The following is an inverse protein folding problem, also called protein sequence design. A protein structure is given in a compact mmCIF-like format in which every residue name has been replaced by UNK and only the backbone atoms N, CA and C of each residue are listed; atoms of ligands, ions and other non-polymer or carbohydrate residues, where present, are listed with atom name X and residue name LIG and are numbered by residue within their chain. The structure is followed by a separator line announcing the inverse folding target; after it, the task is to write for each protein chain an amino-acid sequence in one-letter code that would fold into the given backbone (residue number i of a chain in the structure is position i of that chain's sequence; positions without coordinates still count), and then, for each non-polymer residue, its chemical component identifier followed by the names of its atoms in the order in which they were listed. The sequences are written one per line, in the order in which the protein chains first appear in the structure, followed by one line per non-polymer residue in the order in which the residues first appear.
data_IF_548877828353
#
_entry.id   IF_548877828353
#
_cell.length_a   1.000
_cell.length_b   1.000
_cell.length_c   1.000
_cell.angle_alpha   90.00
_cell.angle_beta   90.00
_cell.angle_gamma   90.00
#
_symmetry.space_group_name_H-M   'P 1'
#
loop_
_entity.id
_entity.type
_entity.pdbx_description
1 polymer ?
#
# COMPACT_ATOMS: atom_id res chain seq x y z
N UNK A 1 5.17 -26.22 -61.68
CA UNK A 1 4.55 -25.66 -60.63
C UNK A 1 4.30 -24.41 -61.14
N UNK A 2 3.01 -23.33 -61.24
CA UNK A 2 3.02 -22.38 -61.68
C UNK A 2 2.92 -21.38 -60.55
N UNK A 3 3.91 -20.49 -60.69
CA UNK A 3 3.34 -19.58 -59.28
C UNK A 3 2.48 -17.97 -59.77
N UNK A 4 1.69 -18.68 -58.78
CA UNK A 4 0.65 -17.49 -58.79
C UNK A 4 0.57 -16.01 -58.42
N UNK A 5 0.34 -15.24 -59.58
CA UNK A 5 0.42 -14.17 -59.29
C UNK A 5 -0.36 -13.21 -58.73
N UNK A 6 0.10 -13.38 -57.56
CA UNK A 6 -0.51 -12.26 -56.06
C UNK A 6 -0.88 -10.75 -56.94
N UNK A 7 -1.93 -10.23 -57.06
CA UNK A 7 -2.53 -9.05 -57.97
C UNK A 7 -2.00 -7.88 -57.18
N UNK A 8 -1.04 -7.59 -57.91
CA UNK A 8 -0.69 -5.84 -57.60
C UNK A 8 -2.21 -4.88 -55.99
N UNK A 9 -3.20 -5.40 -56.36
CA UNK A 9 -4.26 -4.91 -55.72
C UNK A 9 -4.29 -5.45 -54.26
N UNK A 10 -4.21 -6.73 -54.28
CA UNK A 10 -4.22 -7.38 -53.11
C UNK A 10 -3.13 -7.15 -52.06
N UNK A 11 -1.59 -7.49 -52.84
CA UNK A 11 -0.67 -6.43 -52.62
C UNK A 11 -0.87 -4.92 -51.20
N UNK A 12 -1.31 -4.15 -52.33
CA UNK A 12 -1.63 -2.25 -51.82
C UNK A 12 -2.68 -2.69 -50.87
N UNK A 13 -3.89 -3.61 -50.57
CA UNK A 13 -4.78 -3.70 -49.65
C UNK A 13 -4.18 -4.39 -48.36
N UNK A 14 -3.35 -5.10 -48.59
CA UNK A 14 -2.33 -6.15 -47.39
C UNK A 14 -1.38 -4.64 -46.81
N UNK A 15 -0.80 -3.78 -47.89
CA UNK A 15 -0.46 -2.70 -46.58
C UNK A 15 -0.63 -2.08 -46.29
N UNK A 16 -2.15 -1.08 -46.72
CA UNK A 16 -2.97 -0.50 -46.47
C UNK A 16 -3.53 -0.91 -44.99
N UNK A 17 -3.52 -2.43 -44.78
CA UNK A 17 -4.19 -3.18 -43.68
C UNK A 17 -3.12 -2.73 -42.34
N UNK A 18 -1.80 -3.47 -42.55
CA UNK A 18 -0.15 -2.90 -41.97
C UNK A 18 -0.59 -1.68 -41.45
N UNK A 19 -0.51 -1.00 -42.34
CA UNK A 19 -0.21 0.82 -41.72
C UNK A 19 -1.46 1.15 -40.96
N UNK A 20 -2.44 0.81 -41.00
CA UNK A 20 -3.83 1.09 -39.96
C UNK A 20 -3.66 0.45 -38.57
N UNK A 21 -3.08 -0.65 -38.72
CA UNK A 21 -2.66 -1.40 -37.26
C UNK A 21 -1.74 -0.27 -36.25
N UNK A 22 -0.53 0.42 -36.84
CA UNK A 22 0.25 1.12 -36.49
C UNK A 22 0.05 2.20 -35.80
N UNK A 23 -1.23 2.59 -36.05
CA UNK A 23 -2.44 4.44 -35.46
C UNK A 23 -2.86 3.69 -34.28
N UNK A 24 -2.74 2.50 -33.71
CA UNK A 24 -2.93 2.33 -32.35
C UNK A 24 -1.77 2.59 -31.49
N UNK A 25 -1.42 3.95 -31.35
CA UNK A 25 -0.99 4.52 -30.14
C UNK A 25 -1.31 4.03 -28.92
N UNK A 26 -0.45 3.53 -27.87
CA UNK A 26 -0.22 3.15 -26.56
C UNK A 26 -0.62 4.71 -26.34
N UNK A 27 -1.43 4.64 -25.65
CA UNK A 27 -2.56 5.88 -25.01
C UNK A 27 -2.22 5.72 -23.43
N UNK A 28 -0.88 6.57 -23.42
CA UNK A 28 -0.49 6.27 -22.04
C UNK A 28 -1.27 7.41 -20.94
N UNK A 29 -1.71 7.07 -19.70
CA UNK A 29 -2.87 8.39 -19.07
C UNK A 29 -1.67 9.37 -19.07
N UNK A 30 -1.98 10.64 -18.65
CA UNK A 30 -1.23 11.51 -19.19
C UNK A 30 -0.75 11.75 -17.12
N UNK A 31 0.41 11.80 -16.65
CA UNK A 31 0.40 11.63 -15.48
C UNK A 31 0.77 13.11 -15.03
N UNK A 32 -0.35 13.01 -13.87
CA UNK A 32 -0.26 14.33 -12.77
C UNK A 32 0.96 14.56 -12.13
N UNK A 33 1.67 15.40 -11.88
CA UNK A 33 2.27 16.35 -10.91
C UNK A 33 1.72 16.33 -9.42
N UNK A 34 1.96 15.64 -8.61
CA UNK A 34 1.65 15.33 -7.10
C UNK A 34 2.56 16.07 -6.44
N UNK A 35 2.44 16.91 -5.38
CA UNK A 35 3.35 17.43 -4.80
C UNK A 35 2.64 17.42 -3.15
N UNK A 36 3.32 17.78 -2.18
CA UNK A 36 2.94 18.13 -0.94
C UNK A 36 3.69 18.09 0.20
N UNK A 37 3.49 18.26 1.44
CA UNK A 37 3.95 18.57 2.71
C UNK A 37 3.57 17.68 3.83
N UNK A 38 4.69 16.71 4.38
CA UNK A 38 4.73 16.54 5.75
C UNK A 38 5.30 17.15 6.81
N UNK A 39 4.49 17.22 7.63
CA UNK A 39 4.70 17.49 9.09
C UNK A 39 4.38 17.03 10.36
N UNK A 40 5.21 17.00 11.70
CA UNK A 40 4.29 16.81 12.64
C UNK A 40 2.95 17.38 12.91
N UNK A 41 2.79 16.81 14.01
CA UNK A 41 1.68 17.91 14.51
C UNK A 41 1.42 19.27 15.37
N UNK A 42 2.94 19.68 15.47
CA UNK A 42 2.99 20.74 16.11
C UNK A 42 3.75 21.68 14.88
N UNK A 43 3.91 21.54 13.77
CA UNK A 43 4.03 22.14 13.02
C UNK A 43 5.57 21.76 12.06
N UNK A 44 6.06 20.75 12.79
CA UNK A 44 7.84 21.07 12.55
C UNK A 44 7.91 19.98 10.92
N UNK A 45 8.39 20.69 10.34
CA UNK A 45 8.64 19.00 9.00
C UNK A 45 9.38 18.17 8.95
N UNK A 46 8.95 16.83 8.59
CA UNK A 46 9.67 15.65 8.73
C UNK A 46 10.52 15.79 7.59
N UNK A 47 11.88 16.21 7.95
CA UNK A 47 13.12 16.07 6.86
C UNK A 47 13.91 14.99 6.59
N UNK A 48 13.02 13.66 6.93
CA UNK A 48 13.84 12.22 6.75
C UNK A 48 12.63 11.48 6.11
N UNK A 49 12.81 10.81 4.74
CA UNK A 49 12.01 9.83 4.56
C UNK A 49 11.37 9.92 3.10
N UNK A 50 10.17 9.37 2.53
CA UNK A 50 10.14 9.06 1.58
C UNK A 50 8.43 8.59 1.30
N UNK A 51 7.88 9.48 0.76
CA UNK A 51 6.19 9.22 0.69
C UNK A 51 6.20 8.52 -0.72
N UNK A 52 5.31 7.57 -0.39
CA UNK A 52 4.52 6.62 -1.21
C UNK A 52 3.39 6.70 -1.52
N UNK A 53 2.70 6.42 -2.86
CA UNK A 53 1.60 6.12 -3.34
C UNK A 53 1.45 5.04 -3.91
N UNK A 54 0.19 4.02 -3.74
CA UNK A 54 0.52 2.97 -4.57
C UNK A 54 -1.22 2.59 -4.69
N UNK A 55 -1.52 1.96 -5.63
CA UNK A 55 -2.80 1.50 -6.25
C UNK A 55 -2.54 -0.10 -6.76
N UNK A 56 -1.05 -0.51 -6.14
CA UNK A 56 -1.07 -1.86 -6.63
C UNK A 56 -0.30 -2.32 -7.92
N UNK A 57 -0.82 -1.40 -8.81
CA UNK A 57 0.23 -1.39 -10.02
C UNK A 57 1.33 -0.25 -10.21
N UNK A 58 0.72 0.86 -9.70
CA UNK A 58 1.97 2.37 -9.66
C UNK A 58 2.56 2.47 -8.66
N UNK A 59 3.53 2.58 -8.00
CA UNK A 59 4.39 3.19 -6.98
C UNK A 59 4.98 4.41 -7.60
N UNK A 60 4.53 5.58 -6.79
CA UNK A 60 4.92 6.78 -7.01
C UNK A 60 5.21 6.73 -5.63
N UNK A 61 6.98 7.71 -5.97
CA UNK A 61 7.86 7.61 -4.82
C UNK A 61 8.42 9.62 -4.77
N UNK A 62 8.09 9.46 -3.72
CA UNK A 62 8.76 11.24 -3.43
C UNK A 62 9.89 11.54 -2.30
N UNK A 63 11.05 12.09 -2.54
CA UNK A 63 11.71 12.00 -1.31
C UNK A 63 11.70 13.27 -0.34
N UNK A 64 11.58 13.22 0.64
CA UNK A 64 10.80 14.67 1.60
C UNK A 64 12.45 15.63 1.83
N UNK A 65 12.23 16.77 1.48
CA UNK A 65 13.43 17.89 1.47
C UNK A 65 13.56 18.56 3.04
N UNK A 66 14.21 19.60 3.10
CA UNK A 66 14.48 20.35 4.38
C UNK A 66 13.13 20.84 5.19
N UNK A 67 12.01 21.02 4.17
CA UNK A 67 11.04 21.90 4.37
C UNK A 67 9.91 20.75 4.74
N UNK A 68 10.30 19.73 4.47
CA UNK A 68 9.21 18.49 4.57
C UNK A 68 8.51 18.47 3.30
N UNK A 69 8.98 18.97 1.91
CA UNK A 69 8.03 18.86 0.67
C UNK A 69 8.50 17.73 0.18
N UNK A 70 7.41 17.55 -0.72
CA UNK A 70 8.16 16.23 -1.64
C UNK A 70 7.31 16.11 -3.09
N UNK A 71 7.75 15.58 -3.91
CA UNK A 71 7.28 15.77 -5.36
C UNK A 71 6.97 14.44 -6.03
N UNK A 72 6.16 13.60 -6.01
CA UNK A 72 6.26 11.95 -6.67
C UNK A 72 6.84 11.75 -7.93
N UNK A 73 6.63 10.52 -8.23
CA UNK A 73 7.80 10.03 -9.64
C UNK A 73 7.59 8.26 -9.42
N UNK A 74 7.15 8.45 -10.67
CA UNK A 74 7.49 6.62 -11.07
C UNK A 74 8.79 6.87 -10.84
N UNK A 75 9.54 7.02 -12.46
CA UNK A 75 10.97 6.29 -13.03
C UNK A 75 11.31 7.59 -12.95
N UNK A 76 11.26 8.85 -13.40
CA UNK A 76 11.89 10.06 -13.70
C UNK A 76 12.04 11.18 -13.22
N UNK A 77 13.03 11.88 -12.81
CA UNK A 77 12.21 13.32 -12.28
C UNK A 77 11.26 14.17 -13.10
N UNK A 78 10.37 14.51 -12.05
CA UNK A 78 9.21 15.19 -12.79
C UNK A 78 8.05 14.48 -13.84
N UNK A 79 8.03 13.10 -13.83
CA UNK A 79 7.53 12.14 -14.59
C UNK A 79 5.92 12.28 -14.14
N UNK A 80 5.89 12.37 -12.49
CA UNK A 80 4.19 12.84 -11.94
C UNK A 80 3.97 10.79 -11.57
N UNK A 81 2.60 10.86 -11.53
CA UNK A 81 2.29 9.47 -11.54
C UNK A 81 0.77 9.65 -12.22
N UNK A 82 0.07 8.53 -13.06
CA UNK A 82 -1.37 8.34 -13.37
C UNK A 82 -1.89 8.85 -12.93
N UNK A 83 -3.11 9.46 -13.18
CA UNK A 83 -4.82 9.49 -12.13
C UNK A 83 -4.98 8.28 -12.02
N UNK A 84 -5.70 8.23 -10.90
CA UNK A 84 -6.31 7.10 -9.74
C UNK A 84 -6.24 7.38 -8.15
N UNK A 85 -6.76 6.60 -7.44
CA UNK A 85 -6.94 6.46 -6.45
C UNK A 85 -5.94 5.36 -5.78
N UNK A 86 -4.76 6.06 -5.23
CA UNK A 86 -3.82 5.41 -4.18
C UNK A 86 -4.02 5.15 -2.43
N UNK A 87 -3.45 4.80 -2.17
CA UNK A 87 -2.84 4.61 -0.82
C UNK A 87 -1.51 5.21 -0.72
N UNK A 88 -1.79 6.19 0.47
CA UNK A 88 -0.56 6.80 0.90
C UNK A 88 0.41 6.27 2.18
N UNK A 89 1.39 6.39 2.18
CA UNK A 89 2.20 5.91 3.49
C UNK A 89 4.11 6.30 3.26
N UNK A 90 4.80 6.42 4.09
CA UNK A 90 5.90 6.68 4.43
C UNK A 90 7.17 5.88 4.59
N UNK A 91 7.94 5.69 3.89
CA UNK A 91 8.90 4.87 3.99
C UNK A 91 10.43 5.39 4.54
N UNK A 92 11.41 4.52 4.92
CA UNK A 92 12.55 4.86 5.43
C UNK A 92 12.83 6.60 6.63
N UNK A 93 11.24 7.00 7.20
CA UNK A 93 11.41 7.77 8.09
C UNK A 93 12.25 7.29 9.64
N UNK A 94 13.53 6.53 9.18
CA UNK A 94 14.06 6.51 10.25
C UNK A 94 15.70 6.97 10.36
N UNK A 95 16.38 7.11 11.34
CA UNK A 95 17.62 8.07 11.54
C UNK A 95 18.39 7.11 12.26
N UNK A 96 19.29 7.24 11.95
CA UNK A 96 21.06 5.90 12.97
C UNK A 96 21.14 7.21 14.45
N UNK A 97 20.95 6.91 15.63
CA UNK A 97 21.48 7.44 16.68
C UNK A 97 23.01 6.73 16.96
N UNK A 98 23.94 7.64 17.38
CA UNK A 98 25.24 7.08 17.79
C UNK A 98 26.08 7.15 16.67
N UNK A 99 25.79 7.71 15.41
CA UNK A 99 26.75 8.22 14.00
C UNK A 99 27.06 9.67 14.87
N UNK A 100 28.29 9.82 14.78
CA UNK A 100 29.08 10.75 14.77
C UNK A 100 29.95 11.13 13.48
N UNK A 101 29.31 11.72 12.73
CA UNK A 101 29.57 12.04 11.34
C UNK A 101 30.63 12.96 11.40
N UNK A 102 30.65 13.54 12.17
CA UNK A 102 32.54 14.96 12.19
C UNK A 102 33.08 14.27 12.54
N UNK A 103 33.23 12.99 13.28
CA UNK A 103 34.65 12.08 13.86
C UNK A 103 35.44 10.82 12.32
N UNK A 104 33.99 10.85 11.26
CA UNK A 104 34.25 9.94 10.49
C UNK A 104 34.53 8.00 11.12
N UNK A 105 34.22 7.69 12.18
CA UNK A 105 33.97 6.99 13.04
C UNK A 105 32.48 6.15 13.17
N UNK A 106 32.56 4.93 12.01
CA UNK A 106 31.16 4.32 11.95
C UNK A 106 31.54 2.99 13.17
N UNK A 107 31.16 3.63 14.56
CA UNK A 107 30.92 2.55 15.95
C UNK A 107 29.72 2.03 15.59
N UNK A 108 30.07 0.56 14.20
CA UNK A 108 29.58 0.07 14.60
C UNK A 108 28.56 -1.22 15.78
N UNK A 109 29.07 -0.63 16.94
CA UNK A 109 28.35 -1.44 18.37
C UNK A 109 27.41 -0.65 18.98
N UNK A 110 27.34 0.38 18.39
CA UNK A 110 26.69 2.12 18.93
C UNK A 110 25.15 2.39 18.54
N UNK A 111 25.41 2.10 17.03
CA UNK A 111 24.29 2.80 16.29
C UNK A 111 22.86 2.32 16.29
N UNK A 112 21.99 2.94 17.12
CA UNK A 112 20.54 2.61 17.07
C UNK A 112 19.73 3.37 16.32
N UNK A 113 18.99 2.12 15.30
CA UNK A 113 17.65 3.01 14.23
C UNK A 113 17.01 3.72 15.39
N UNK A 114 16.32 4.19 15.28
CA UNK A 114 15.31 5.31 15.68
C UNK A 114 14.53 5.85 14.80
N UNK A 115 13.19 5.05 14.84
CA UNK A 115 11.85 5.79 14.08
C UNK A 115 11.36 7.33 14.22
N UNK A 116 11.44 7.81 13.36
CA UNK A 116 11.04 9.14 13.29
C UNK A 116 9.30 9.37 13.24
N UNK A 117 8.95 8.56 13.10
CA UNK A 117 6.98 8.25 13.23
C UNK A 117 6.68 6.89 13.15
N UNK A 118 5.35 6.93 14.05
CA UNK A 118 4.59 5.76 14.32
C UNK A 118 4.44 5.17 13.10
N UNK A 119 4.47 3.39 13.49
CA UNK A 119 4.90 2.21 12.38
C UNK A 119 3.25 2.22 11.66
N UNK A 120 2.32 3.04 12.12
CA UNK A 120 1.02 2.92 11.35
C UNK A 120 1.20 3.47 9.82
N UNK A 121 1.90 4.76 9.76
CA UNK A 121 2.81 5.58 8.69
C UNK A 121 3.22 4.82 7.78
N UNK A 122 3.57 3.65 8.19
CA UNK A 122 4.98 2.92 7.31
C UNK A 122 4.03 2.07 6.19
N UNK A 123 2.78 1.86 6.39
CA UNK A 123 2.22 1.01 5.30
C UNK A 123 1.06 1.23 4.77
N UNK A 124 1.10 0.72 3.87
CA UNK A 124 -0.27 1.08 2.92
C UNK A 124 -1.41 0.80 3.13
N UNK A 125 -1.32 -0.56 4.34
CA UNK A 125 -2.52 -1.06 5.07
C UNK A 125 -2.71 -0.15 5.98
N UNK A 126 -1.81 0.49 7.05
CA UNK A 126 -2.28 1.21 8.13
C UNK A 126 -2.17 2.24 8.39
N UNK A 127 -1.77 2.87 7.33
CA UNK A 127 -1.71 4.39 7.22
C UNK A 127 -2.66 5.31 7.06
N UNK A 128 -3.82 4.63 6.86
CA UNK A 128 -5.40 4.61 6.67
C UNK A 128 -5.32 6.54 5.54
N UNK A 129 -4.67 6.20 4.84
CA UNK A 129 -4.58 7.47 4.29
C UNK A 129 -4.70 7.23 2.31
N UNK A 130 -6.27 7.49 2.35
CA UNK A 130 -6.52 6.81 0.40
C UNK A 130 -6.44 8.87 -0.03
N UNK A 131 -5.95 8.59 -1.66
CA UNK A 131 -5.80 9.88 -2.25
C UNK A 131 -6.04 9.77 -3.17
N UNK A 132 -7.08 10.36 -4.04
CA UNK A 132 -7.37 10.26 -5.17
C UNK A 132 -7.26 11.69 -5.64
N UNK A 133 -6.10 10.79 -6.84
CA UNK A 133 -5.39 11.71 -7.54
C UNK A 133 -5.84 12.17 -9.19
N UNK A 134 -6.17 13.47 -9.12
CA UNK A 134 -6.67 13.79 -10.41
C UNK A 134 -5.74 15.49 -11.11
N UNK A 135 -6.38 15.93 -11.86
CA UNK A 135 -6.01 16.89 -12.27
C UNK A 135 -5.88 18.29 -11.44
N UNK A 136 -7.15 18.30 -10.80
CA UNK A 136 -7.52 19.12 -9.59
C UNK A 136 -7.02 18.89 -8.45
N UNK A 137 -7.01 17.66 -8.06
CA UNK A 137 -6.33 17.34 -7.16
C UNK A 137 -4.87 16.62 -6.76
N UNK A 138 -3.95 17.27 -6.39
CA UNK A 138 -2.53 17.06 -6.94
C UNK A 138 -1.64 17.71 -5.54
N UNK A 139 -2.31 17.81 -4.99
CA UNK A 139 -1.39 18.60 -3.50
C UNK A 139 -1.90 17.42 -2.42
N UNK A 140 -1.32 16.74 -1.52
CA UNK A 140 -1.44 16.31 -0.37
C UNK A 140 -0.81 16.43 0.63
N UNK A 141 -0.93 17.16 1.54
CA UNK A 141 -0.26 17.69 2.67
C UNK A 141 -0.41 16.00 4.04
N UNK A 142 0.32 16.06 4.86
CA UNK A 142 -0.34 14.62 5.41
C UNK A 142 0.57 15.49 7.43
N UNK A 143 -0.41 14.95 8.59
CA UNK A 143 0.37 15.09 9.73
C UNK A 143 0.79 13.73 10.08
N UNK A 144 2.25 13.62 10.62
CA UNK A 144 2.15 12.33 11.23
C UNK A 144 2.62 13.00 13.04
N UNK A 145 2.96 11.79 13.57
CA UNK A 145 3.15 11.67 15.16
C UNK A 145 4.20 10.86 15.20
N UNK A 146 5.25 11.23 16.03
CA UNK A 146 6.18 10.42 16.90
C UNK A 146 5.91 8.87 17.02
N UNK A 147 6.66 7.84 17.74
CA UNK A 147 6.44 6.97 17.98
C UNK A 147 5.65 6.63 19.27
N UNK A 148 4.37 6.11 19.41
CA UNK A 148 3.79 6.10 20.53
C UNK A 148 2.66 7.04 20.88
N UNK A 149 2.95 8.12 20.21
CA UNK A 149 2.42 9.52 20.21
C UNK A 149 0.87 9.91 19.48
N UNK A 150 0.47 8.92 18.92
CA UNK A 150 -0.82 8.83 17.86
C UNK A 150 -2.24 8.90 18.91
N UNK A 151 -3.00 10.20 18.86
CA UNK A 151 -4.13 10.22 19.56
C UNK A 151 -5.41 8.44 19.32
N UNK A 152 -6.08 8.54 20.15
CA UNK A 152 -6.49 6.90 19.75
C UNK A 152 -7.57 7.36 18.69
N UNK A 153 -8.27 8.48 18.59
CA UNK A 153 -9.22 8.46 17.73
C UNK A 153 -8.21 8.28 16.13
N UNK A 154 -6.86 8.43 16.33
CA UNK A 154 -6.33 8.72 15.18
C UNK A 154 -5.55 7.41 14.24
N UNK A 155 -5.50 6.46 15.27
CA UNK A 155 -5.40 4.56 15.47
C UNK A 155 -6.24 4.35 14.25
N UNK A 156 -5.99 3.85 13.32
CA UNK A 156 -6.77 3.03 12.36
C UNK A 156 -6.71 1.53 12.90
N UNK A 157 -8.20 0.79 12.36
CA UNK A 157 -8.14 -0.55 13.02
C UNK A 157 -7.14 -1.65 12.55
N UNK A 158 -7.12 -1.16 11.07
CA UNK A 158 -5.59 -1.66 10.59
C UNK A 158 -4.42 -1.86 11.64
N UNK A 159 -4.27 -1.15 11.77
CA UNK A 159 -3.27 -0.44 12.86
C UNK A 159 -3.40 -0.99 14.50
N UNK A 160 -4.03 -0.86 14.88
CA UNK A 160 -4.78 -1.29 16.11
C UNK A 160 -4.44 -3.10 15.80
N UNK A 161 -5.25 -3.74 15.18
CA UNK A 161 -4.65 -5.39 14.45
C UNK A 161 -3.63 -5.55 14.45
N UNK A 162 -2.80 -4.91 13.73
CA UNK A 162 -1.47 -5.13 13.26
C UNK A 162 -0.30 -5.22 14.68
N UNK A 163 -0.45 -3.96 15.40
CA UNK A 163 0.40 -3.78 16.58
C UNK A 163 0.07 -3.76 17.73
N UNK A 164 -1.13 -3.66 17.88
CA UNK A 164 -1.80 -4.06 19.44
C UNK A 164 -2.03 -5.66 19.66
N UNK A 165 -1.30 -6.93 20.00
CA UNK A 165 -1.30 -7.60 20.22
C UNK A 165 -2.87 -8.19 21.72
N UNK A 166 -3.35 -7.10 22.45
CA UNK A 166 -4.55 -7.59 22.90
C UNK A 166 -5.65 -7.16 22.44
N UNK A 167 -6.28 -6.09 21.80
CA UNK A 167 -6.57 -6.09 20.76
C UNK A 167 -6.91 -7.11 19.38
N UNK A 168 -5.81 -7.56 19.10
CA UNK A 168 -5.81 -8.73 17.88
C UNK A 168 -6.46 -9.89 18.50
N UNK A 169 -6.15 -10.34 19.88
CA UNK A 169 -6.17 -11.38 20.36
C UNK A 169 -8.38 -11.33 20.70
N UNK A 170 -8.54 -10.44 21.14
CA UNK A 170 -10.06 -9.99 21.08
C UNK A 170 -10.77 -9.93 20.03
N UNK A 171 -10.18 -9.83 18.52
CA UNK A 171 -10.60 -9.45 17.83
C UNK A 171 -11.06 -10.91 17.52
N UNK A 172 -9.85 -11.60 17.06
CA UNK A 172 -9.70 -13.37 16.70
C UNK A 172 -10.47 -13.51 17.77
N UNK A 173 -10.83 -13.34 18.91
CA UNK A 173 -11.85 -14.47 19.93
C UNK A 173 -13.26 -14.15 19.43
N UNK A 174 -13.49 -12.68 19.25
CA UNK A 174 -14.93 -12.44 18.31
C UNK A 174 -15.14 -13.19 17.04
N UNK A 175 -14.16 -12.74 15.80
CA UNK A 175 -14.78 -13.62 15.07
C UNK A 175 -15.17 -15.21 15.15
N UNK A 176 -14.52 -15.81 16.13
CA UNK A 176 -14.41 -17.12 16.27
C UNK A 176 -15.69 -17.75 16.57
N UNK A 177 -16.42 -16.48 18.00
CA UNK A 177 -17.34 -16.66 18.77
C UNK A 177 -18.79 -16.76 17.82
N UNK A 178 -18.42 -15.96 16.75
CA UNK A 178 -19.55 -15.24 15.30
C UNK A 178 -19.54 -16.18 14.32
N UNK A 179 -18.77 -16.95 14.34
CA UNK A 179 -18.75 -18.61 13.30
C UNK A 179 -19.05 -19.25 13.73
N UNK A 180 -18.67 -19.61 15.20
CA UNK A 180 -19.34 -20.95 15.87
C UNK A 180 -21.12 -20.52 16.47
N UNK A 181 -21.51 -19.14 16.08
CA UNK A 181 -23.16 -19.19 16.39
C UNK A 181 -23.73 -19.66 15.03
N UNK A 182 -22.86 -18.80 13.36
CA UNK A 182 -23.42 -19.11 12.35
C UNK A 182 -23.90 -20.47 12.35
N UNK A 183 -22.56 -21.49 12.32
CA UNK A 183 -22.22 -23.02 12.19
C UNK A 183 -23.77 -23.64 13.31
N UNK A 184 -23.59 -23.10 14.14
CA UNK A 184 -25.10 -23.75 14.67
C UNK A 184 -26.66 -23.34 14.47
N UNK A 185 -26.33 -22.07 13.92
CA UNK A 185 -27.77 -21.88 13.59
C UNK A 185 -27.93 -22.48 12.02
N UNK A 186 -27.01 -22.48 11.09
CA UNK A 186 -26.57 -23.55 10.25
C UNK A 186 -27.37 -24.78 10.32
N UNK A 187 -26.52 -25.15 11.07
CA UNK A 187 -26.73 -26.70 11.57
C UNK A 187 -28.35 -26.99 11.81
N UNK A 188 -29.06 -25.88 13.16
CA UNK A 188 -30.32 -26.02 13.11
C UNK A 188 -31.08 -26.04 11.88
N UNK A 189 -31.28 -25.22 10.85
CA UNK A 189 -31.57 -24.57 10.16
C UNK A 189 -32.22 -25.98 8.71
N UNK A 190 -30.82 -26.71 8.70
CA UNK A 190 -30.51 -27.74 8.08
C UNK A 190 -31.03 -29.37 8.41
N UNK A 191 -31.46 -29.05 9.95
CA UNK A 191 -31.90 -30.20 10.73
C UNK A 191 -31.03 -30.93 11.07
N UNK A 192 -29.81 -30.60 11.40
CA UNK A 192 -28.25 -31.63 11.67
C UNK A 192 -28.86 -31.51 13.64
N UNK A 193 -28.46 -32.53 14.35
CA UNK A 193 -28.74 -32.41 15.80
C UNK A 193 -27.65 -31.48 16.26
N UNK A 194 -27.78 -31.05 17.21
CA UNK A 194 -26.16 -30.20 17.81
C UNK A 194 -25.48 -31.22 18.37
N UNK A 195 -25.79 -32.19 18.58
CA UNK A 195 -24.88 -33.23 19.17
C UNK A 195 -23.58 -34.19 18.75
N UNK A 196 -23.76 -33.97 16.76
CA UNK A 196 -22.30 -34.07 15.87
C UNK A 196 -21.15 -33.00 15.96
N UNK A 197 -21.81 -31.85 16.34
CA UNK A 197 -21.28 -31.01 16.66
C UNK A 197 -20.02 -31.29 18.05
N UNK A 198 -21.03 -31.34 19.04
CA UNK A 198 -20.34 -31.74 20.27
C UNK A 198 -19.26 -32.80 20.66
N UNK A 199 -19.00 -33.26 19.70
CA UNK A 199 -17.83 -34.52 19.48
C UNK A 199 -16.12 -33.75 19.65
N UNK A 200 -15.55 -34.71 20.57
CA UNK A 200 -13.80 -33.22 20.62
C UNK A 200 -13.14 -34.08 19.52
N UNK A 201 -13.47 -34.87 18.87
CA UNK A 201 -12.57 -35.73 17.85
C UNK A 201 -12.49 -35.03 16.53
N UNK A 202 -13.48 -33.81 15.78
CA UNK A 202 -13.78 -33.24 15.15
C UNK A 202 -12.82 -31.84 14.73
N UNK A 203 -12.07 -31.74 16.05
CA UNK A 203 -11.48 -30.22 16.42
C UNK A 203 -10.02 -30.31 16.24
N UNK A 204 -9.37 -31.80 15.65
CA UNK A 204 -8.07 -32.17 15.24
C UNK A 204 -7.55 -32.02 13.90
N UNK A 205 -8.52 -31.80 12.89
CA UNK A 205 -8.23 -31.48 11.32
C UNK A 205 -8.35 -30.66 10.76
N UNK A 206 -8.93 -29.41 11.13
CA UNK A 206 -9.13 -28.13 10.75
C UNK A 206 -7.53 -27.33 10.75
N UNK A 207 -6.77 -27.63 8.96
CA UNK A 207 -5.78 -27.06 8.65
C UNK A 207 -6.13 -25.56 8.63
N UNK A 208 -5.60 -24.97 9.78
CA UNK A 208 -5.44 -23.56 9.69
C UNK A 208 -4.79 -23.34 8.55
N UNK A 209 -5.38 -21.98 7.71
CA UNK A 209 -5.00 -21.90 6.44
C UNK A 209 -3.66 -20.77 6.41
N UNK A 210 -2.54 -20.96 6.10
CA UNK A 210 -1.60 -19.86 6.50
C UNK A 210 -1.46 -18.13 6.44
N UNK A 211 -2.43 -17.73 5.68
CA UNK A 211 -2.67 -16.37 5.40
C UNK A 211 -3.06 -15.45 5.77
N UNK A 212 -3.27 -16.06 7.41
CA UNK A 212 -3.58 -14.98 8.16
C UNK A 212 -2.62 -15.26 9.58
N UNK A 213 -1.17 -15.49 9.11
CA UNK A 213 -0.30 -14.98 9.88
C UNK A 213 0.81 -13.69 9.70
#
# INVERSE_FOLDING_TARGET
MKPTRISRRVLGAFFLLCFASTLVGCWQPRQVKVTGRVTFSDGTPLTYGQVCFSDGYYLGRGDLDENGEYELRIFRKNDGIPPGVYQAYITCAIRLEGDDSRTGRFNQGLAKLVMLIDRQYMTERTSGWVCEVDKKHKRFDFTVYPPGEVPEDQITEEARFQFDEEYRREKVKEYWQEKGEEEREAAEKSGRLPEELASPQNRKTRHVHPSLL
#
